data_IF_669408960216
#
_entry.id   IF_669408960216
#
_cell.length_a   1.000
_cell.length_b   1.000
_cell.length_c   1.000
_cell.angle_alpha   90.00
_cell.angle_beta   90.00
_cell.angle_gamma   90.00
#
_symmetry.space_group_name_H-M   'P 1'
#
loop_
_entity.id
_entity.type
_entity.pdbx_description
1 polymer ?
#
# COMPACT_ATOMS: atom_id res chain seq x y z
N UNK A 1 -14.14 -0.80 1.36
CA UNK A 1 -14.69 -2.01 0.90
C UNK A 1 -15.79 -2.39 1.67
N UNK A 2 -15.24 -2.61 3.36
CA UNK A 2 -16.25 -2.82 4.23
C UNK A 2 -17.65 -1.85 4.28
N UNK A 3 -17.09 -0.61 4.00
CA UNK A 3 -18.63 0.28 3.87
C UNK A 3 -19.14 0.30 2.91
N UNK A 4 -18.75 -0.47 1.51
CA UNK A 4 -19.16 -0.50 0.31
C UNK A 4 -20.50 -2.16 0.30
N UNK A 5 -20.18 -3.07 1.43
CA UNK A 5 -20.82 -3.83 1.37
C UNK A 5 -21.98 -3.62 2.56
N UNK A 6 -21.44 -2.57 3.66
CA UNK A 6 -23.09 -2.11 4.30
C UNK A 6 -23.88 -1.77 3.53
N UNK A 7 -23.37 -0.81 3.14
CA UNK A 7 -24.24 0.04 1.97
C UNK A 7 -25.16 -0.35 1.24
N UNK A 8 -24.73 -1.62 -0.21
CA UNK A 8 -24.84 -1.93 -0.71
C UNK A 8 -26.61 -2.58 -0.12
N UNK A 9 -26.63 -2.99 1.43
CA UNK A 9 -27.65 -3.81 2.03
C UNK A 9 -28.54 -2.76 2.32
N UNK A 10 -27.88 -2.10 2.96
CA UNK A 10 -28.23 -0.82 4.25
C UNK A 10 -29.46 -0.14 3.07
N UNK A 11 -29.34 0.23 1.95
CA UNK A 11 -29.94 1.54 1.36
C UNK A 11 -31.31 0.66 1.09
N UNK A 12 -31.57 -0.63 1.08
CA UNK A 12 -32.50 -1.31 0.47
C UNK A 12 -34.06 -1.34 2.10
N UNK A 13 -33.24 -0.73 2.94
CA UNK A 13 -34.32 -0.33 4.45
C UNK A 13 -34.52 1.05 4.74
N UNK A 14 -35.16 1.33 4.95
CA UNK A 14 -36.28 2.44 5.28
C UNK A 14 -35.52 3.08 6.63
N UNK A 15 -34.26 2.35 7.45
CA UNK A 15 -33.69 2.66 8.17
C UNK A 15 -32.58 3.57 7.90
N UNK A 16 -32.30 3.46 6.47
CA UNK A 16 -31.02 4.18 5.88
C UNK A 16 -31.78 5.51 5.05
N UNK A 17 -31.13 6.42 5.53
CA UNK A 17 -31.93 7.59 4.78
C UNK A 17 -31.10 7.86 3.44
N UNK A 18 -32.28 8.12 2.18
CA UNK A 18 -32.11 7.77 1.24
C UNK A 18 -31.67 9.11 0.92
N UNK A 19 -30.83 10.04 1.48
CA UNK A 19 -30.19 11.00 1.47
C UNK A 19 -28.37 10.51 0.71
N UNK A 20 -28.34 9.68 1.57
CA UNK A 20 -27.07 8.64 1.13
C UNK A 20 -27.01 7.84 0.23
N UNK A 21 -28.36 7.11 -0.74
CA UNK A 21 -28.33 6.56 -1.63
C UNK A 21 -27.69 7.53 -2.72
N UNK A 22 -27.43 6.31 -3.90
CA UNK A 22 -26.80 6.52 -5.32
C UNK A 22 -27.70 8.06 -5.40
N UNK A 23 -27.13 9.35 -6.75
CA UNK A 23 -27.78 10.32 -6.87
C UNK A 23 -27.78 9.61 -8.56
N UNK A 24 -28.78 10.13 -8.97
CA UNK A 24 -29.25 10.07 -10.41
C UNK A 24 -28.69 10.92 -11.45
N UNK A 25 -28.48 11.90 -11.04
CA UNK A 25 -28.06 13.14 -12.14
C UNK A 25 -26.66 14.17 -11.24
N UNK A 26 -27.34 14.64 -10.52
CA UNK A 26 -26.30 15.48 -9.76
C UNK A 26 -26.43 15.26 -8.06
N UNK A 27 -25.47 15.49 -7.05
CA UNK A 27 -25.29 15.38 -5.87
C UNK A 27 -24.25 14.20 -5.49
N UNK A 28 -24.42 14.65 -3.72
CA UNK A 28 -23.39 13.37 -3.47
C UNK A 28 -24.11 12.84 -2.37
N UNK A 29 -24.11 11.08 -2.76
CA UNK A 29 -24.57 10.21 -2.07
C UNK A 29 -23.51 9.27 -1.25
N UNK A 30 -23.54 8.68 0.16
CA UNK A 30 -22.39 7.67 0.55
C UNK A 30 -22.07 6.78 -0.73
N UNK A 31 -23.18 6.53 -1.57
CA UNK A 31 -23.41 5.01 -2.44
C UNK A 31 -22.26 5.54 -3.21
N UNK A 32 -22.54 7.27 -4.18
CA UNK A 32 -21.60 7.08 -4.99
C UNK A 32 -20.29 6.87 -4.90
N UNK A 33 -19.58 7.18 -4.00
CA UNK A 33 -18.22 6.79 -3.49
C UNK A 33 -17.77 5.57 -3.87
N UNK A 34 -18.54 4.90 -3.67
CA UNK A 34 -18.10 3.15 -3.91
C UNK A 34 -16.75 3.07 -5.15
N UNK A 35 -17.75 3.25 -6.37
CA UNK A 35 -17.06 2.97 -7.62
C UNK A 35 -15.60 3.90 -7.73
N UNK A 36 -15.71 5.11 -7.79
CA UNK A 36 -14.70 6.03 -7.71
C UNK A 36 -13.32 5.68 -7.05
N UNK A 37 -14.12 5.29 -5.27
CA UNK A 37 -13.28 4.75 -4.43
C UNK A 37 -12.40 3.56 -4.76
N UNK A 38 -12.73 2.46 -5.89
CA UNK A 38 -12.18 0.98 -5.99
C UNK A 38 -11.22 1.63 -7.35
N UNK A 39 -11.70 2.51 -7.74
CA UNK A 39 -10.64 2.70 -9.44
C UNK A 39 -9.24 3.79 -9.07
N UNK A 40 -9.64 4.67 -7.74
CA UNK A 40 -8.97 5.49 -7.45
C UNK A 40 -7.29 4.16 -6.17
N UNK A 41 -8.36 3.29 -5.58
CA UNK A 41 -7.29 2.23 -5.20
C UNK A 41 -6.76 1.02 -6.07
N UNK A 42 -6.98 1.22 -7.38
CA UNK A 42 -6.00 0.49 -8.33
C UNK A 42 -5.14 0.77 -8.84
N UNK A 43 -5.68 2.63 -8.88
CA UNK A 43 -4.62 3.38 -9.46
C UNK A 43 -3.42 3.60 -8.19
N UNK A 44 -3.59 3.64 -7.07
CA UNK A 44 -2.34 3.36 -5.83
C UNK A 44 -1.40 2.33 -5.63
N UNK A 45 -2.26 0.69 -6.79
CA UNK A 45 -1.55 0.05 -6.44
C UNK A 45 -0.64 -0.41 -7.45
N UNK A 46 -1.54 0.51 -8.52
CA UNK A 46 -1.10 0.62 -10.20
C UNK A 46 0.60 0.19 -10.01
N UNK A 47 1.49 -0.13 -11.01
CA UNK A 47 2.88 -0.47 -11.34
C UNK A 47 2.86 1.07 -11.65
N UNK A 48 2.34 1.74 -12.25
CA UNK A 48 2.27 2.82 -13.02
C UNK A 48 2.93 3.95 -11.51
N UNK A 49 2.18 3.37 -10.26
CA UNK A 49 2.74 4.40 -9.07
C UNK A 49 3.72 4.62 -8.63
N UNK A 50 4.51 3.78 -8.77
CA UNK A 50 6.09 3.46 -8.64
C UNK A 50 6.52 2.41 -8.41
N UNK A 51 7.56 1.66 -8.93
CA UNK A 51 8.94 1.02 -9.19
C UNK A 51 9.40 0.46 -10.15
N UNK A 52 9.65 1.28 -11.15
CA UNK A 52 10.89 0.41 -12.01
C UNK A 52 11.29 -0.25 -11.17
N UNK A 53 11.46 -1.25 -12.12
CA UNK A 53 12.13 -2.77 -11.64
C UNK A 53 13.44 -2.26 -11.13
N UNK A 54 13.96 -2.31 -9.70
CA UNK A 54 15.32 -2.61 -9.36
C UNK A 54 15.27 -4.23 -9.88
N UNK A 55 16.50 -4.53 -10.90
CA UNK A 55 16.57 -6.10 -11.32
C UNK A 55 16.50 -7.02 -10.28
N UNK A 56 16.40 -8.06 -10.36
CA UNK A 56 16.55 -9.25 -9.49
C UNK A 56 17.72 -9.02 -9.22
N UNK A 57 18.69 -8.93 -7.73
CA UNK A 57 19.76 -9.00 -7.31
C UNK A 57 20.43 -10.37 -8.20
N UNK A 58 21.35 -10.51 -8.65
CA UNK A 58 21.61 -11.92 -9.52
C UNK A 58 21.97 -11.70 -11.08
N UNK A 59 22.96 -11.40 -11.12
CA UNK A 59 23.96 -11.69 -12.63
C UNK A 59 25.23 -10.51 -12.35
N UNK A 60 26.15 -11.00 -12.41
CA UNK A 60 27.58 -10.44 -12.71
C UNK A 60 27.65 -8.90 -13.08
N UNK A 61 29.01 -8.68 -12.46
CA UNK A 61 29.46 -7.04 -12.49
C UNK A 61 30.17 -7.21 -13.49
N UNK A 62 29.98 -7.15 -14.53
CA UNK A 62 30.95 -7.03 -15.68
C UNK A 62 30.13 -6.56 -17.22
N UNK A 63 30.11 -5.32 -16.96
CA UNK A 63 29.83 -4.04 -17.74
C UNK A 63 28.81 -3.14 -17.61
N UNK A 64 29.47 -2.17 -16.73
CA UNK A 64 29.15 -0.54 -16.55
C UNK A 64 30.30 0.34 -17.16
N UNK A 65 30.23 0.47 -18.60
CA UNK A 65 30.71 1.29 -18.86
C UNK A 65 29.65 2.20 -20.27
N UNK A 66 28.71 2.52 -19.52
CA UNK A 66 27.86 3.51 -20.31
C UNK A 66 27.37 4.38 -19.17
N UNK A 67 28.05 5.88 -18.87
CA UNK A 67 27.11 6.88 -17.71
C UNK A 67 25.99 7.63 -18.74
N UNK A 68 25.09 7.03 -19.03
CA UNK A 68 23.79 6.94 -19.51
C UNK A 68 22.94 6.66 -18.11
N UNK A 69 21.99 7.56 -18.03
CA UNK A 69 20.71 7.32 -16.38
C UNK A 69 19.82 6.21 -17.25
N UNK A 70 20.07 5.14 -16.67
CA UNK A 70 18.88 3.82 -16.80
C UNK A 70 17.64 3.94 -16.06
N UNK A 71 16.87 5.72 -16.50
CA UNK A 71 15.82 5.69 -15.81
C UNK A 71 14.18 5.15 -16.85
N UNK A 72 13.63 4.36 -16.23
CA UNK A 72 12.20 3.82 -16.64
C UNK A 72 11.74 3.77 -18.12
N UNK A 73 12.14 2.41 -18.34
CA UNK A 73 11.91 1.66 -19.76
C UNK A 73 10.57 0.68 -19.58
N UNK A 74 9.28 1.16 -19.76
CA UNK A 74 8.12 0.18 -19.72
C UNK A 74 8.36 -1.18 -20.62
N UNK A 75 8.10 -2.12 -20.44
CA UNK A 75 7.84 -3.21 -21.16
C UNK A 75 7.04 -3.14 -23.04
N UNK A 76 7.45 -3.55 -23.58
CA UNK A 76 6.57 -3.25 -25.37
C UNK A 76 5.51 -3.26 -24.96
N UNK A 77 4.64 -2.48 -25.47
CA UNK A 77 3.25 -1.92 -25.53
C UNK A 77 2.24 -3.24 -25.90
N UNK A 78 2.44 -4.13 -26.58
CA UNK A 78 1.85 -5.61 -26.83
C UNK A 78 1.84 -6.73 -25.31
N UNK A 79 2.71 -6.63 -24.33
CA UNK A 79 3.14 -7.45 -23.52
C UNK A 79 1.89 -6.89 -22.10
N UNK A 80 2.04 -5.11 -22.67
CA UNK A 80 1.37 -4.76 -21.38
C UNK A 80 -0.12 -4.58 -22.09
N UNK A 81 0.04 -4.88 -23.20
CA UNK A 81 -2.19 -4.90 -23.87
C UNK A 81 -2.17 -6.38 -23.84
N UNK A 82 -1.51 -7.53 -23.96
CA UNK A 82 -2.21 -8.73 -23.70
C UNK A 82 -1.94 -9.16 -21.48
N UNK A 83 -1.59 -8.28 -20.82
CA UNK A 83 -1.77 -8.19 -19.46
C UNK A 83 -3.36 -7.47 -19.43
N UNK A 84 -3.59 -6.25 -19.75
CA UNK A 84 -4.30 -5.72 -19.66
C UNK A 84 -5.59 -6.49 -20.52
N UNK A 85 -6.01 -7.28 -21.27
CA UNK A 85 -6.52 -8.16 -22.01
C UNK A 85 -6.83 -9.60 -21.29
N UNK A 86 -5.75 -9.86 -20.37
CA UNK A 86 -6.11 -10.66 -19.44
C UNK A 86 -7.01 -10.32 -18.05
N UNK A 87 -6.76 -9.39 -17.68
CA UNK A 87 -7.10 -8.56 -16.51
C UNK A 87 -8.78 -8.16 -17.20
N UNK A 88 -8.88 -7.76 -18.64
CA UNK A 88 -9.87 -7.20 -18.88
C UNK A 88 -11.27 -8.68 -19.22
N UNK A 89 -10.46 -9.55 -19.57
CA UNK A 89 -11.26 -10.79 -20.22
C UNK A 89 -12.28 -10.89 -18.95
N UNK A 90 -11.70 -11.53 -17.35
CA UNK A 90 -12.09 -11.74 -16.49
C UNK A 90 -13.51 -10.71 -16.13
N UNK A 91 -12.98 -9.71 -16.01
CA UNK A 91 -14.13 -8.46 -15.83
C UNK A 91 -15.11 -8.64 -17.16
N UNK A 92 -14.75 -8.72 -18.32
CA UNK A 92 -16.04 -9.20 -19.33
C UNK A 92 -16.87 -10.32 -18.97
N UNK A 93 -16.41 -11.39 -18.37
CA UNK A 93 -16.62 -12.63 -18.11
C UNK A 93 -17.78 -12.08 -17.02
N UNK A 94 -17.38 -11.67 -16.19
CA UNK A 94 -18.29 -11.05 -14.53
C UNK A 94 -19.13 -10.41 -15.27
N UNK A 95 -19.21 -9.58 -15.95
CA UNK A 95 -20.05 -8.27 -16.66
C UNK A 95 -20.82 -9.00 -17.92
N UNK A 96 -20.57 -9.82 -18.60
CA UNK A 96 -21.69 -10.86 -19.17
C UNK A 96 -22.85 -11.62 -18.19
N UNK A 97 -21.78 -12.13 -17.45
CA UNK A 97 -22.74 -13.08 -16.53
C UNK A 97 -23.59 -12.30 -15.80
N UNK A 98 -23.36 -11.27 -15.43
CA UNK A 98 -24.27 -10.28 -14.53
C UNK A 98 -25.28 -9.50 -15.46
N UNK A 99 -24.98 -9.83 -17.26
CA UNK A 99 -26.12 -8.87 -17.96
C UNK A 99 -27.30 -10.00 -18.13
N UNK A 100 -26.54 -11.40 -18.64
CA UNK A 100 -27.61 -12.39 -18.36
C UNK A 100 -28.54 -12.49 -17.56
N UNK A 101 -28.06 -13.04 -16.12
CA UNK A 101 -28.52 -12.98 -14.85
C UNK A 101 -29.51 -11.96 -14.58
N UNK A 102 -29.42 -10.80 -14.66
CA UNK A 102 -30.02 -9.60 -14.87
C UNK A 102 -31.27 -9.24 -15.36
N UNK A 103 -31.00 -10.13 -16.39
CA UNK A 103 -32.13 -9.99 -17.75
C UNK A 103 -32.89 -11.91 -17.30
N UNK A 104 -32.35 -12.55 -16.58
CA UNK A 104 -33.20 -14.02 -16.60
C UNK A 104 -34.03 -13.34 -15.41
N UNK A 105 -33.43 -12.61 -14.58
CA UNK A 105 -34.24 -12.31 -13.48
C UNK A 105 -35.21 -11.45 -13.31
N UNK A 106 -35.64 -10.64 -14.19
CA UNK A 106 -36.12 -10.05 -14.99
C UNK A 106 -36.36 -8.62 -13.72
N UNK A 107 -34.54 -8.27 -13.57
CA UNK A 107 -34.44 -7.26 -12.34
C UNK A 107 -34.04 -6.31 -13.05
N UNK A 108 -35.03 -5.04 -11.64
CA UNK A 108 -34.88 -3.54 -12.92
C UNK A 108 -33.50 -3.16 -12.87
N UNK A 109 -33.21 -3.01 -14.03
CA UNK A 109 -32.08 -2.64 -14.20
C UNK A 109 -31.58 -0.91 -14.49
N UNK A 110 -31.11 0.15 -13.57
CA UNK A 110 -31.06 1.39 -13.41
C UNK A 110 -30.01 1.78 -14.95
N UNK A 111 -30.87 1.95 -16.11
CA UNK A 111 -30.25 2.40 -17.40
C UNK A 111 -29.07 4.23 -17.00
N UNK A 112 -29.65 4.95 -15.81
CA UNK A 112 -29.09 5.68 -15.94
C UNK A 112 -27.76 5.24 -15.27
N UNK A 113 -26.99 4.58 -14.92
CA UNK A 113 -26.35 4.30 -13.92
C UNK A 113 -24.51 4.00 -15.30
N UNK A 114 -25.17 3.30 -16.15
CA UNK A 114 -24.16 2.72 -17.19
C UNK A 114 -24.60 2.75 -18.58
N UNK A 115 -26.27 2.38 -18.69
CA UNK A 115 -26.30 1.77 -20.21
C UNK A 115 -27.36 0.78 -20.03
N UNK A 116 -28.05 0.77 -21.14
CA UNK A 116 -28.71 -0.56 -21.29
C UNK A 116 -27.92 -1.95 -20.94
N UNK A 117 -26.79 -1.98 -21.63
CA UNK A 117 -26.12 -3.43 -21.71
C UNK A 117 -24.84 -2.72 -20.61
N UNK A 118 -24.41 -1.87 -20.69
CA UNK A 118 -23.18 -1.63 -19.93
C UNK A 118 -23.45 -1.78 -18.44
N UNK A 119 -22.28 -2.29 -17.74
CA UNK A 119 -22.29 -2.28 -16.37
C UNK A 119 -21.04 -1.58 -15.79
N UNK A 120 -20.88 -1.94 -14.52
CA UNK A 120 -19.52 -1.62 -13.61
C UNK A 120 -18.30 -2.46 -14.35
N UNK A 121 -18.65 -3.56 -14.53
CA UNK A 121 -17.55 -4.37 -15.03
C UNK A 121 -16.61 -4.54 -16.21
N UNK A 122 -17.84 -3.92 -17.26
CA UNK A 122 -17.27 -2.85 -18.61
C UNK A 122 -16.18 -2.01 -18.16
N UNK A 123 -16.88 -1.18 -17.87
CA UNK A 123 -15.81 0.21 -16.92
C UNK A 123 -14.86 -0.48 -16.29
N UNK A 124 -14.67 -1.51 -15.75
CA UNK A 124 -13.07 -1.59 -15.09
C UNK A 124 -12.46 -2.03 -16.24
N UNK A 125 -13.15 -2.66 -17.30
CA UNK A 125 -12.13 -3.95 -18.25
C UNK A 125 -11.78 -3.11 -19.18
N UNK A 126 -12.61 -1.65 -19.18
CA UNK A 126 -12.05 -0.54 -20.32
C UNK A 126 -10.77 -0.16 -20.01
N UNK A 127 -10.44 0.30 -18.21
CA UNK A 127 -9.94 1.18 -17.25
C UNK A 127 -8.53 0.22 -17.41
N UNK A 128 -8.70 -1.09 -17.13
CA UNK A 128 -7.80 -1.67 -17.02
C UNK A 128 -6.63 -2.39 -18.67
N UNK A 129 -7.36 -1.89 -19.53
CA UNK A 129 -7.17 -1.68 -20.76
C UNK A 129 -6.33 -0.31 -20.95
N UNK A 130 -6.77 0.75 -20.76
CA UNK A 130 -6.07 2.33 -20.83
C UNK A 130 -5.07 2.46 -19.88
N UNK A 131 -4.99 1.48 -18.82
CA UNK A 131 -4.05 1.37 -17.56
C UNK A 131 -2.88 0.84 -18.07
N UNK A 132 -3.07 -0.37 -18.86
CA UNK A 132 -1.52 -0.88 -19.52
C UNK A 132 -1.52 -0.34 -20.59
N UNK A 133 -2.37 0.62 -21.10
CA UNK A 133 -1.87 1.27 -22.88
C UNK A 133 -0.86 2.21 -22.86
N UNK A 134 -1.20 3.00 -21.21
CA UNK A 134 -0.44 4.19 -21.28
C UNK A 134 0.69 4.12 -20.01
N UNK A 135 2.04 4.01 -20.65
CA UNK A 135 3.07 4.06 -19.86
C UNK A 135 3.08 5.72 -19.60
N UNK A 136 2.99 6.21 -18.71
CA UNK A 136 3.62 7.40 -18.18
C UNK A 136 4.68 7.47 -16.79
N UNK A 137 5.75 7.92 -17.37
CA UNK A 137 7.09 8.10 -16.88
C UNK A 137 6.50 9.03 -15.39
N UNK A 138 6.58 8.26 -14.15
CA UNK A 138 6.19 8.97 -12.74
C UNK A 138 5.99 10.32 -12.64
N UNK A 139 6.84 11.47 -13.07
CA UNK A 139 7.00 12.49 -12.84
C UNK A 139 5.71 13.35 -13.83
N UNK A 140 5.27 12.89 -14.80
CA UNK A 140 4.66 13.28 -15.58
C UNK A 140 2.75 12.71 -15.22
N UNK A 141 2.73 11.63 -14.01
CA UNK A 141 1.41 11.40 -13.71
C UNK A 141 0.44 12.38 -13.29
N UNK A 142 1.55 12.66 -12.23
CA UNK A 142 0.30 14.30 -11.95
C UNK A 142 -0.26 15.02 -13.02
N UNK A 143 0.57 15.83 -13.90
CA UNK A 143 0.23 16.72 -14.81
C UNK A 143 -0.78 16.32 -16.18
N UNK A 144 -0.91 14.86 -16.05
CA UNK A 144 -1.30 14.43 -17.29
C UNK A 144 -3.26 13.88 -16.37
N UNK A 145 -2.77 13.82 -15.57
CA UNK A 145 -4.16 13.27 -14.60
C UNK A 145 -5.10 14.53 -14.34
N UNK A 146 -4.41 15.74 -13.95
CA UNK A 146 -5.19 16.80 -14.06
C UNK A 146 -5.45 17.18 -15.54
N UNK A 147 -4.60 17.26 -16.35
CA UNK A 147 -4.63 17.58 -18.14
C UNK A 147 -5.75 16.90 -18.65
N UNK A 148 -5.84 15.61 -18.08
CA UNK A 148 -7.35 14.65 -18.54
C UNK A 148 -8.47 15.06 -17.97
N UNK A 149 -8.72 15.33 -16.67
CA UNK A 149 -9.60 15.85 -15.68
C UNK A 149 -10.21 17.24 -16.41
N UNK A 150 -9.31 18.49 -17.00
CA UNK A 150 -9.50 19.57 -16.97
C UNK A 150 -9.92 19.47 -18.37
N UNK A 151 -9.87 18.53 -19.60
CA UNK A 151 -9.88 18.03 -20.88
C UNK A 151 -11.30 17.59 -20.33
N UNK A 152 -11.41 16.60 -19.74
CA UNK A 152 -13.20 15.99 -19.76
C UNK A 152 -14.16 16.85 -19.21
N UNK A 153 -13.69 17.73 -18.22
CA UNK A 153 -14.93 18.73 -18.04
C UNK A 153 -14.78 19.65 -18.87
N UNK A 154 -13.69 20.24 -19.86
CA UNK A 154 -14.12 21.17 -20.71
C UNK A 154 -15.16 20.73 -22.19
N UNK A 155 -14.53 19.25 -22.34
CA UNK A 155 -15.49 18.52 -23.59
C UNK A 155 -17.03 18.64 -22.68
N UNK A 156 -17.43 18.21 -21.54
CA UNK A 156 -18.55 17.89 -20.49
C UNK A 156 -19.24 19.45 -20.81
N UNK A 157 -18.60 20.63 -20.71
CA UNK A 157 -19.21 22.01 -20.10
C UNK A 157 -19.14 22.37 -22.12
N UNK A 158 -18.32 22.53 -22.60
CA UNK A 158 -18.63 22.96 -23.84
C UNK A 158 -18.58 22.24 -24.90
N UNK A 159 -18.26 21.14 -25.31
CA UNK A 159 -18.42 20.50 -26.42
C UNK A 159 -20.13 19.18 -26.49
N UNK A 160 -20.89 19.93 -25.04
CA UNK A 160 -21.98 19.46 -25.53
C UNK A 160 -22.67 18.45 -24.99
N UNK A 161 -21.25 17.25 -24.61
CA UNK A 161 -21.54 16.38 -24.20
C UNK A 161 -21.95 15.73 -22.83
N UNK A 162 -21.86 17.22 -22.01
CA UNK A 162 -22.62 17.25 -20.78
C UNK A 162 -23.96 17.01 -21.09
N UNK A 163 -24.79 17.37 -21.61
CA UNK A 163 -26.68 17.72 -21.96
C UNK A 163 -26.51 16.49 -22.56
N UNK A 164 -25.98 15.92 -23.23
CA UNK A 164 -26.33 14.54 -24.04
C UNK A 164 -26.48 13.36 -23.30
N UNK A 165 -25.19 13.46 -22.23
CA UNK A 165 -25.11 12.25 -21.51
C UNK A 165 -26.02 12.33 -20.07
N UNK A 166 -26.60 13.55 -19.67
CA UNK A 166 -28.07 13.66 -19.00
C UNK A 166 -29.60 13.46 -19.08
N UNK A 167 -29.40 13.78 -20.53
CA UNK A 167 -30.72 13.42 -21.40
C UNK A 167 -31.34 12.06 -21.18
N UNK A 168 -32.51 11.51 -21.17
CA UNK A 168 -33.13 10.76 -20.52
C UNK A 168 -33.41 10.13 -22.48
N UNK A 169 -32.81 10.76 -23.25
CA UNK A 169 -33.22 10.38 -25.11
C UNK A 169 -32.02 9.55 -25.16
N UNK A 170 -32.56 8.71 -25.65
CA UNK A 170 -31.63 7.25 -25.98
C UNK A 170 -32.13 7.15 -27.80
N UNK A 171 -31.01 7.16 -28.73
CA UNK A 171 -30.85 6.72 -30.23
C UNK A 171 -31.07 5.56 -29.80
N UNK A 172 -31.48 4.52 -31.48
CA UNK A 172 -31.35 2.93 -31.87
C UNK A 172 -29.31 2.80 -30.89
N UNK A 173 -28.48 3.37 -31.55
CA UNK A 173 -27.15 3.59 -31.58
C UNK A 173 -27.02 2.64 -30.32
N UNK A 174 -25.96 1.46 -30.31
CA UNK A 174 -25.13 1.53 -29.24
C UNK A 174 -24.44 2.07 -28.40
N UNK A 175 -24.01 3.34 -28.82
CA UNK A 175 -23.30 4.40 -28.29
C UNK A 175 -23.96 5.19 -27.65
N UNK A 176 -25.35 5.27 -28.28
CA UNK A 176 -26.55 6.05 -27.69
C UNK A 176 -26.72 5.20 -26.42
N UNK A 177 -27.47 4.02 -26.22
CA UNK A 177 -27.54 2.95 -25.45
C UNK A 177 -26.99 2.90 -24.16
N UNK A 178 -25.84 3.08 -24.24
CA UNK A 178 -24.30 3.20 -23.12
C UNK A 178 -23.68 4.09 -23.08
N UNK A 179 -24.23 5.71 -23.30
CA UNK A 179 -23.42 6.35 -23.42
C UNK A 179 -23.25 7.45 -22.10
N UNK A 180 -23.48 6.78 -20.56
CA UNK A 180 -23.47 6.98 -19.17
C UNK A 180 -21.69 6.20 -19.48
N UNK A 181 -22.20 5.12 -19.42
CA UNK A 181 -21.00 4.21 -19.48
C UNK A 181 -19.68 4.74 -20.28
N UNK A 182 -19.85 4.72 -21.88
CA UNK A 182 -18.42 5.53 -22.26
C UNK A 182 -17.97 6.41 -21.57
N UNK A 183 -18.87 7.48 -21.68
CA UNK A 183 -18.34 8.85 -21.43
C UNK A 183 -17.78 8.75 -20.34
N UNK A 184 -18.32 8.40 -18.89
CA UNK A 184 -17.73 8.16 -17.31
C UNK A 184 -16.09 7.45 -17.78
N UNK A 185 -16.20 6.80 -18.48
CA UNK A 185 -14.58 5.72 -19.03
C UNK A 185 -13.33 6.86 -18.66
N UNK A 186 -13.90 8.04 -19.46
CA UNK A 186 -12.52 9.03 -19.26
C UNK A 186 -12.04 9.89 -17.84
N UNK A 187 -13.67 9.93 -17.83
CA UNK A 187 -13.62 10.62 -16.28
C UNK A 187 -12.75 9.93 -15.18
N UNK A 188 -13.13 8.70 -14.88
CA UNK A 188 -12.52 7.49 -14.50
C UNK A 188 -11.35 6.80 -14.20
N UNK A 189 -10.66 7.36 -15.92
CA UNK A 189 -9.14 7.22 -16.33
C UNK A 189 -8.32 7.88 -15.99
N UNK A 190 -8.90 9.06 -16.07
CA UNK A 190 -8.33 10.31 -15.16
C UNK A 190 -8.17 9.63 -13.42
N UNK A 191 -9.33 9.43 -12.85
CA UNK A 191 -9.21 8.98 -11.34
C UNK A 191 -8.24 8.38 -11.34
N UNK A 192 -8.50 6.85 -11.73
CA UNK A 192 -6.98 6.13 -12.08
C UNK A 192 -5.75 6.41 -11.99
N UNK A 193 -5.24 7.53 -12.70
CA UNK A 193 -4.12 8.26 -13.13
C UNK A 193 -3.81 9.04 -11.88
N UNK A 194 -5.03 9.70 -11.13
CA UNK A 194 -5.10 10.36 -10.02
C UNK A 194 -4.38 10.02 -8.42
N UNK A 195 -5.50 8.55 -9.03
CA UNK A 195 -4.47 7.18 -7.47
C UNK A 195 -2.87 6.96 -7.87
N UNK A 196 -2.85 7.02 -9.44
CA UNK A 196 -1.14 6.76 -9.46
C UNK A 196 -0.42 7.75 -9.17
N UNK A 197 -0.44 9.11 -9.32
CA UNK A 197 -0.09 10.07 -8.93
C UNK A 197 -0.13 10.48 -7.25
N UNK A 198 -0.99 10.02 -6.61
CA UNK A 198 -1.43 9.79 -5.18
C UNK A 198 -0.13 8.38 -4.41
N UNK A 199 -0.46 7.59 -4.82
CA UNK A 199 0.75 6.34 -4.78
C UNK A 199 2.41 7.01 -5.23
N UNK A 200 2.44 7.60 -5.95
CA UNK A 200 3.85 8.35 -6.54
C UNK A 200 4.43 9.22 -5.41
N UNK A 201 3.69 10.45 -5.30
CA UNK A 201 3.79 11.88 -4.09
C UNK A 201 3.88 10.88 -2.94
N UNK A 202 2.97 10.16 -2.38
CA UNK A 202 3.06 9.41 -1.14
C UNK A 202 4.36 8.86 -0.68
N UNK A 203 4.82 7.75 -2.16
CA UNK A 203 5.88 7.36 -1.78
C UNK A 203 7.27 8.14 -1.86
N UNK A 204 7.13 8.97 -2.30
CA UNK A 204 8.22 9.65 -2.26
C UNK A 204 8.56 10.87 -1.14
N UNK A 205 7.30 11.22 -1.06
CA UNK A 205 7.54 11.70 0.30
C UNK A 205 7.99 11.74 1.58
N UNK A 206 7.35 10.43 1.95
CA UNK A 206 7.14 9.70 3.08
C UNK A 206 8.80 9.44 3.59
N UNK A 207 9.37 8.85 2.49
CA UNK A 207 10.81 8.42 2.79
C UNK A 207 11.60 8.95 3.20
N UNK A 208 12.08 10.18 3.02
CA UNK A 208 13.29 11.22 3.76
C UNK A 208 12.45 11.62 4.99
N UNK A 209 11.20 12.07 5.20
CA UNK A 209 10.64 12.17 6.60
C UNK A 209 11.09 11.04 7.31
N UNK A 210 10.72 9.60 6.79
CA UNK A 210 11.04 8.37 7.99
C UNK A 210 12.53 8.30 8.25
N UNK A 211 13.45 8.44 7.20
CA UNK A 211 14.75 7.98 7.36
C UNK A 211 15.68 9.36 8.21
N UNK A 212 15.30 10.83 8.13
CA UNK A 212 15.24 12.23 8.88
C UNK A 212 15.14 11.87 10.16
N UNK A 213 13.36 10.94 10.45
CA UNK A 213 13.24 10.96 11.94
C UNK A 213 14.08 9.58 12.53
N UNK A 214 14.46 8.59 11.94
CA UNK A 214 15.57 7.51 12.35
C UNK A 214 17.04 7.99 12.31
N UNK A 215 17.34 9.19 11.69
CA UNK A 215 18.59 10.02 12.18
C UNK A 215 18.80 10.57 13.14
N UNK A 216 17.57 11.23 13.34
CA UNK A 216 17.43 11.78 14.56
C UNK A 216 17.46 11.57 15.80
N UNK A 217 16.86 9.67 16.20
CA UNK A 217 16.76 9.04 16.84
C UNK A 217 17.91 8.64 16.91
N UNK A 218 18.89 7.95 16.46
CA UNK A 218 19.81 7.53 16.38
C UNK A 218 21.08 8.45 17.30
N UNK A 219 20.74 9.79 16.69
CA UNK A 219 21.78 10.76 17.05
C UNK A 219 21.13 10.89 18.64
N UNK A 220 20.14 11.18 19.23
CA UNK A 220 19.57 11.25 20.17
C UNK A 220 19.89 9.99 21.02
N UNK A 221 20.29 8.96 20.70
CA UNK A 221 20.48 7.66 21.23
C UNK A 221 22.57 7.75 21.58
N UNK A 222 23.19 8.64 20.61
CA UNK A 222 24.73 8.60 20.84
C UNK A 222 25.16 9.50 22.19
N UNK A 223 24.29 11.13 21.99
CA UNK A 223 24.03 11.83 23.14
C UNK A 223 23.72 11.41 24.29
N UNK A 224 22.55 10.44 24.56
CA UNK A 224 22.89 9.43 26.12
C UNK A 224 23.63 8.82 26.45
N UNK A 225 24.19 8.35 25.72
CA UNK A 225 25.57 7.36 26.01
C UNK A 225 26.72 7.90 25.95
N UNK A 226 27.31 9.22 26.17
CA UNK A 226 28.23 9.95 26.39
C UNK A 226 28.06 10.73 27.21
N UNK A 227 28.61 11.05 28.49
CA UNK A 227 28.23 12.27 29.46
C UNK A 227 27.43 12.12 30.93
N UNK A 228 28.12 11.11 31.63
CA UNK A 228 27.96 11.91 33.10
C UNK A 228 27.96 13.26 33.64
N UNK A 229 27.46 13.81 34.77
CA UNK A 229 27.62 15.15 35.18
C UNK A 229 26.76 16.17 35.20
N UNK A 230 25.63 16.33 35.71
CA UNK A 230 25.13 17.63 35.73
C UNK A 230 23.38 17.36 35.96
N UNK A 231 23.42 17.63 37.10
CA UNK A 231 22.10 17.59 37.93
C UNK A 231 21.22 18.85 37.46
N UNK A 232 20.55 18.51 36.54
CA UNK A 232 19.31 19.84 35.84
C UNK A 232 18.00 19.19 35.68
N UNK A 233 16.74 19.60 36.32
CA UNK A 233 15.66 18.94 36.01
C UNK A 233 15.30 18.04 35.07
N UNK A 234 14.85 16.95 35.44
CA UNK A 234 15.01 16.11 34.77
C UNK A 234 13.54 15.19 34.06
N UNK A 235 12.28 16.56 34.28
CA UNK A 235 11.25 15.97 33.45
C UNK A 235 10.46 17.06 32.62
N UNK A 236 11.53 17.67 32.12
CA UNK A 236 11.12 18.66 30.55
C UNK A 236 11.86 18.36 29.37
N UNK A 237 12.91 18.19 29.28
CA UNK A 237 13.49 17.87 28.16
C UNK A 237 13.53 16.87 27.43
N UNK A 238 13.11 15.25 28.16
CA UNK A 238 12.31 14.42 27.39
C UNK A 238 11.29 14.56 26.09
N UNK A 239 10.43 15.13 26.74
CA UNK A 239 9.02 15.90 26.11
C UNK A 239 9.79 16.40 24.74
N UNK A 240 10.64 17.58 24.58
CA UNK A 240 10.91 17.81 23.89
C UNK A 240 11.68 17.12 23.02
N UNK A 241 12.91 16.66 23.46
CA UNK A 241 13.77 15.70 22.68
C UNK A 241 12.48 14.84 21.64
N UNK A 242 11.15 14.21 22.17
CA UNK A 242 10.75 13.32 21.47
C UNK A 242 9.97 14.54 20.50
N UNK A 243 9.32 15.09 20.63
CA UNK A 243 9.08 16.13 19.07
C UNK A 243 9.85 16.18 17.99
N UNK A 244 11.27 16.81 18.82
CA UNK A 244 12.13 16.92 17.81
C UNK A 244 12.44 15.89 16.78
N UNK A 245 12.50 14.92 17.52
CA UNK A 245 12.32 13.43 16.55
C UNK A 245 11.35 13.00 15.84
N UNK A 246 10.18 13.47 16.47
CA UNK A 246 8.68 13.20 15.51
C UNK A 246 8.85 14.35 14.18
N UNK A 247 8.97 15.44 14.49
CA UNK A 247 8.91 16.87 13.63
C UNK A 247 9.43 16.22 12.27
N UNK A 248 9.82 15.53 12.10
CA UNK A 248 9.83 15.03 10.05
C UNK A 248 8.27 14.71 9.69
N UNK A 249 7.92 13.81 10.38
CA UNK A 249 6.77 13.23 10.40
C UNK A 249 5.68 13.99 10.23
N UNK A 250 5.61 15.15 11.63
CA UNK A 250 4.66 15.72 11.86
C UNK A 250 4.87 16.90 10.79
N UNK A 251 5.62 17.32 10.31
CA UNK A 251 5.46 18.50 9.00
C UNK A 251 5.10 17.88 7.87
N UNK A 252 5.59 16.28 7.22
CA UNK A 252 5.25 15.92 6.00
C UNK A 252 3.44 15.44 6.24
N UNK A 253 3.01 15.22 7.39
CA UNK A 253 1.31 14.72 7.94
C UNK A 253 0.53 16.34 7.90
N UNK A 254 1.56 17.48 8.31
CA UNK A 254 0.33 18.52 8.28
C UNK A 254 0.82 19.13 6.70
N UNK A 255 1.73 18.75 5.57
CA UNK A 255 1.38 18.76 3.92
C UNK A 255 0.82 18.27 3.54
N UNK A 256 0.19 16.89 4.06
CA UNK A 256 -0.79 15.87 3.84
C UNK A 256 -2.51 16.33 4.15
N UNK A 257 -2.05 16.96 5.33
CA UNK A 257 -3.49 17.63 5.87
C UNK A 257 -3.87 18.81 5.10
N UNK A 258 -2.83 19.55 4.35
CA UNK A 258 -3.19 20.63 3.83
C UNK A 258 -3.56 20.18 2.29
N UNK A 259 -3.01 19.69 1.60
CA UNK A 259 -3.64 18.85 0.47
C UNK A 259 -5.01 18.37 0.76
N UNK A 260 -4.90 17.45 1.49
CA UNK A 260 -6.96 17.32 1.75
C UNK A 260 -7.76 18.22 1.75
N UNK A 261 -6.99 19.59 2.14
CA UNK A 261 -8.15 21.10 2.68
C UNK A 261 -7.69 21.59 1.57
N UNK A 262 -7.00 21.58 0.63
CA UNK A 262 -7.06 22.18 -0.69
C UNK A 262 -8.09 21.43 -1.84
N UNK A 263 -8.08 20.05 -1.29
CA UNK A 263 -8.55 19.21 -2.78
C UNK A 263 -9.95 19.62 -2.06
N UNK A 264 -10.39 19.61 -0.98
CA UNK A 264 -12.40 19.90 -0.41
C UNK A 264 -12.21 21.48 -0.72
N UNK A 265 -11.54 22.04 -0.86
CA UNK A 265 -11.51 23.78 -1.25
C UNK A 265 -12.06 23.75 -2.93
N UNK A 266 -11.12 23.05 -3.47
CA UNK A 266 -11.61 23.05 -5.08
C UNK A 266 -12.55 21.78 -5.53
N UNK A 267 -12.86 21.43 -4.10
CA UNK A 267 -14.27 20.39 -4.37
C UNK A 267 -15.76 21.62 -4.29
N UNK A 268 -15.35 22.58 -3.14
CA UNK A 268 -16.43 23.23 -3.47
C UNK A 268 -16.41 24.39 -4.15
N UNK A 269 -15.64 25.03 -4.54
CA UNK A 269 -14.81 25.62 -6.13
C UNK A 269 -15.85 25.08 -7.36
N UNK A 270 -15.66 23.76 -7.36
CA UNK A 270 -16.26 23.65 -8.92
C UNK A 270 -17.60 22.99 -8.57
N UNK A 271 -18.15 22.79 -7.50
CA UNK A 271 -19.46 23.08 -7.37
C UNK A 271 -19.97 23.94 -7.56
N UNK A 272 -19.25 25.32 -6.68
CA UNK A 272 -20.02 26.54 -6.93
C UNK A 272 -19.99 27.12 -8.19
N UNK A 273 -18.76 27.21 -9.22
CA UNK A 273 -18.48 27.55 -10.37
C UNK A 273 -18.54 26.91 -11.63
N UNK A 274 -18.32 25.85 -11.85
CA UNK A 274 -18.45 24.80 -13.16
C UNK A 274 -19.79 23.91 -12.79
N UNK A 275 -20.02 23.06 -12.14
CA UNK A 275 -20.85 21.83 -12.47
C UNK A 275 -20.88 20.90 -10.82
N UNK A 276 -22.35 20.81 -10.25
CA UNK A 276 -22.27 19.92 -9.70
C UNK A 276 -21.92 18.52 -9.66
N UNK A 277 -21.48 17.64 -8.51
CA UNK A 277 -20.59 16.43 -8.50
C UNK A 277 -21.84 15.37 -9.20
N UNK A 278 -20.96 14.65 -10.13
CA UNK A 278 -21.82 13.90 -10.94
C UNK A 278 -21.26 12.64 -11.23
N UNK A 279 -21.58 11.48 -10.93
CA UNK A 279 -20.84 10.17 -10.43
C UNK A 279 -21.65 9.75 -12.18
N UNK A 280 -22.25 9.77 -13.01
CA UNK A 280 -22.85 9.53 -14.21
C UNK A 280 -21.81 10.05 -15.22
N UNK A 281 -21.93 11.17 -14.99
CA UNK A 281 -20.59 11.83 -16.38
C UNK A 281 -19.62 11.83 -16.07
N UNK A 282 -18.66 11.08 -14.69
CA UNK A 282 -17.76 11.61 -13.93
C UNK A 282 -16.97 12.53 -13.99
N UNK A 283 -17.45 14.00 -13.41
CA UNK A 283 -17.22 14.70 -13.87
C UNK A 283 -16.08 15.58 -13.17
N UNK A 284 -15.67 16.61 -13.47
CA UNK A 284 -14.11 16.92 -12.84
C UNK A 284 -14.38 17.27 -11.16
N UNK A 285 -15.37 17.92 -10.66
CA UNK A 285 -16.03 17.73 -9.07
C UNK A 285 -16.18 16.62 -8.34
N UNK A 286 -16.83 15.58 -9.54
CA UNK A 286 -16.55 13.97 -8.85
C UNK A 286 -15.72 13.34 -8.83
N UNK A 287 -14.70 13.25 -9.76
CA UNK A 287 -13.06 13.24 -9.70
C UNK A 287 -12.36 13.76 -8.26
N UNK A 288 -11.93 14.94 -8.00
CA UNK A 288 -11.76 15.75 -6.56
C UNK A 288 -12.10 15.44 -5.93
N UNK A 289 -13.75 15.02 -5.48
CA UNK A 289 -14.55 14.77 -4.29
C UNK A 289 -14.02 13.25 -4.21
N UNK A 290 -13.64 12.25 -4.72
CA UNK A 290 -13.31 11.10 -4.70
C UNK A 290 -11.98 10.63 -4.15
N UNK A 291 -11.02 11.72 -4.53
CA UNK A 291 -9.78 11.59 -4.14
C UNK A 291 -9.47 12.52 -2.69
N UNK A 292 -10.21 13.66 -2.51
CA UNK A 292 -10.43 14.24 -1.03
C UNK A 292 -10.94 13.38 -0.14
N UNK A 293 -12.25 12.49 -0.55
CA UNK A 293 -12.86 11.45 0.30
C UNK A 293 -11.89 10.45 0.78
N UNK A 294 -11.67 9.87 -0.12
CA UNK A 294 -10.50 8.43 -0.15
C UNK A 294 -9.27 9.50 0.62
N UNK A 295 -8.72 10.23 0.76
CA UNK A 295 -7.37 11.10 1.26
C UNK A 295 -7.87 11.04 3.07
N UNK A 296 -9.03 11.92 2.91
CA UNK A 296 -9.95 12.15 4.63
C UNK A 296 -10.02 10.67 5.38
N UNK A 297 -9.99 9.49 4.44
CA UNK A 297 -10.02 8.36 5.01
C UNK A 297 -9.09 7.46 5.33
N UNK A 298 -7.91 7.70 4.88
CA UNK A 298 -6.46 7.85 5.20
C UNK A 298 -5.92 7.97 6.17
N UNK A 299 -5.98 9.68 6.18
CA UNK A 299 -5.68 10.44 7.31
C UNK A 299 -5.50 10.44 8.99
N UNK A 300 -6.66 9.37 9.25
CA UNK A 300 -6.53 9.26 10.83
C UNK A 300 -5.87 8.07 10.88
N UNK A 301 -5.78 6.57 9.90
CA UNK A 301 -4.98 5.88 9.90
C UNK A 301 -3.57 6.14 9.70
N UNK A 302 -3.32 6.85 9.10
CA UNK A 302 -1.98 7.74 8.98
C UNK A 302 -1.54 8.03 10.31
N UNK A 303 -2.61 8.58 10.75
CA UNK A 303 -2.05 9.48 12.26
C UNK A 303 -1.70 8.81 13.08
N UNK A 304 -2.92 7.55 13.71
CA UNK A 304 -2.80 6.15 14.19
C UNK A 304 -1.54 5.84 14.26
N UNK A 305 -1.02 5.81 12.74
CA UNK A 305 0.53 4.77 12.87
C UNK A 305 1.85 5.99 13.21
N UNK A 306 1.89 7.04 12.61
CA UNK A 306 2.83 8.04 13.23
C UNK A 306 2.54 8.40 15.12
N UNK A 307 1.46 8.19 15.41
CA UNK A 307 1.59 8.46 16.82
C UNK A 307 1.94 6.76 17.79
N UNK A 308 1.78 5.91 17.49
CA UNK A 308 2.47 4.37 17.83
C UNK A 308 4.06 4.25 17.67
N UNK A 309 4.16 4.98 16.43
CA UNK A 309 5.39 4.82 16.55
C UNK A 309 6.53 5.50 17.27
N UNK A 310 5.80 6.64 17.62
CA UNK A 310 6.35 8.29 18.20
C UNK A 310 6.18 7.28 19.59
N UNK A 311 5.26 6.72 20.25
CA UNK A 311 5.38 6.52 21.41
C UNK A 311 6.16 4.97 21.66
N UNK A 312 6.51 3.96 20.87
CA UNK A 312 6.97 3.33 21.02
C UNK A 312 8.53 3.65 20.70
N UNK A 313 9.11 4.61 20.34
CA UNK A 313 10.57 5.32 20.48
C UNK A 313 10.66 5.98 21.67
N UNK A 314 9.85 6.34 22.11
CA UNK A 314 9.89 7.11 23.62
C UNK A 314 9.94 5.75 24.90
N UNK A 315 8.88 5.24 24.82
CA UNK A 315 8.93 3.75 25.16
C UNK A 315 10.62 3.41 25.73
N UNK A 316 11.19 2.63 24.38
CA UNK A 316 12.31 2.24 24.60
C UNK A 316 13.95 2.92 24.61
N UNK A 317 13.55 4.06 24.82
CA UNK A 317 14.44 5.27 25.26
C UNK A 317 14.30 5.50 27.01
N UNK A 318 12.96 5.13 27.50
CA UNK A 318 12.93 4.97 28.91
C UNK A 318 13.26 3.55 29.50
N UNK A 319 12.92 2.32 28.97
CA UNK A 319 13.55 1.58 29.22
C UNK A 319 15.47 0.98 28.81
N UNK A 320 15.96 1.76 28.39
CA UNK A 320 17.14 1.65 28.08
C UNK A 320 17.75 2.68 29.17
N UNK A 321 17.04 4.22 29.46
CA UNK A 321 17.69 4.80 31.12
C UNK A 321 17.55 3.97 32.32
N UNK A 322 16.36 2.78 32.57
CA UNK A 322 16.32 2.05 33.60
C UNK A 322 17.34 1.18 33.89
N UNK A 323 17.41 0.41 32.51
CA UNK A 323 18.52 -0.35 32.28
C UNK A 323 20.08 -0.06 33.03
N UNK A 324 20.53 1.25 32.21
CA UNK A 324 21.43 2.15 32.82
C UNK A 324 21.97 2.00 34.26
N UNK A 325 20.48 3.33 34.44
CA UNK A 325 20.32 3.17 36.46
C UNK A 325 20.69 1.66 37.00
N UNK A 326 20.26 1.07 36.59
CA UNK A 326 20.43 -0.57 37.09
C UNK A 326 21.67 -0.77 36.98
N UNK A 327 22.21 -0.38 36.64
CA UNK A 327 23.55 -1.31 36.35
C UNK A 327 24.57 -0.24 37.11
N UNK A 328 24.41 0.77 37.75
CA UNK A 328 25.11 1.66 38.39
C UNK A 328 25.10 1.50 40.25
N UNK A 329 24.11 0.65 40.35
CA UNK A 329 23.94 0.70 41.57
C UNK A 329 24.51 -0.56 42.58
N UNK A 330 25.34 -1.26 41.78
CA UNK A 330 26.19 -2.16 42.71
C UNK A 330 27.86 -2.37 42.13
N UNK A 331 28.11 -1.30 42.81
CA UNK A 331 29.96 -1.43 43.28
C UNK A 331 30.19 -0.31 43.93
N UNK A 332 29.98 -0.40 45.20
CA UNK A 332 31.19 -0.10 46.26
C UNK A 332 30.70 -0.53 47.60
N UNK A 333 31.40 -0.57 48.27
CA UNK A 333 32.92 -1.43 48.13
C UNK A 333 33.32 -2.77 49.50
N UNK A 334 33.78 -3.72 49.63
CA UNK A 334 34.98 -3.70 50.58
C UNK A 334 36.69 -4.10 50.34
N UNK A 335 37.19 -3.58 50.80
CA UNK A 335 38.00 -3.39 50.88
C UNK A 335 39.48 -4.41 51.04
N UNK A 336 40.69 -4.37 50.30
CA UNK A 336 42.15 -4.74 50.73
C UNK A 336 42.37 -5.06 51.88
N UNK A 337 42.59 -6.39 52.05
CA UNK A 337 43.74 -6.87 52.88
C UNK A 337 44.31 -8.14 52.65
N UNK A 338 45.89 -8.83 52.75
CA UNK A 338 46.67 -9.78 51.85
C UNK A 338 46.99 -10.77 52.73
N UNK A 339 47.63 -11.53 52.36
CA UNK A 339 48.85 -12.57 52.50
C UNK A 339 48.57 -13.54 53.36
N UNK A 340 49.21 -14.90 53.31
CA UNK A 340 49.96 -15.68 52.59
C UNK A 340 50.03 -17.10 52.01
N UNK A 341 51.08 -17.26 50.74
CA UNK A 341 51.64 -18.94 50.76
C UNK A 341 50.66 -20.22 51.23
N UNK A 342 51.01 -21.27 50.45
CA UNK A 342 51.80 -21.85 49.66
C UNK A 342 51.73 -23.63 49.94
N UNK A 343 51.35 -24.28 49.26
CA UNK A 343 52.31 -25.77 49.17
C UNK A 343 51.80 -26.60 48.07
N UNK A 344 52.97 -27.08 47.27
CA UNK A 344 53.56 -28.39 46.75
C UNK A 344 52.35 -29.29 46.36
N UNK A 345 52.51 -29.84 45.01
CA UNK A 345 53.93 -29.99 44.45
C UNK A 345 54.18 -30.82 43.03
N UNK A 346 55.26 -30.98 42.23
CA UNK A 346 56.05 -32.10 41.35
C UNK A 346 55.77 -31.92 40.34
N UNK A 347 55.83 -32.54 39.27
CA UNK A 347 57.17 -32.66 38.85
C UNK A 347 57.72 -32.57 36.95
N UNK A 348 58.62 -31.77 36.78
CA UNK A 348 59.29 -31.69 35.95
C UNK A 348 60.57 -32.52 35.82
N UNK A 349 60.88 -33.58 34.57
CA UNK A 349 61.93 -32.93 33.67
C UNK A 349 62.45 -32.47 32.53
N UNK A 350 62.51 -31.36 31.46
CA UNK A 350 63.85 -30.73 31.12
C UNK A 350 64.53 -31.45 30.10
N UNK A 351 65.08 -31.12 29.05
CA UNK A 351 66.22 -30.56 28.56
C UNK A 351 65.84 -30.13 26.78
N UNK A 352 66.42 -29.54 26.15
CA UNK A 352 67.84 -28.61 25.78
C UNK A 352 67.93 -28.59 24.81
N UNK A 353 68.30 -27.29 24.06
CA UNK A 353 68.34 -26.92 22.74
C UNK A 353 69.50 -27.66 21.80
N UNK A 354 69.38 -28.03 20.22
CA UNK A 354 70.58 -27.21 19.16
C UNK A 354 70.28 -27.52 18.09
N UNK A 355 70.40 -26.51 17.61
CA UNK A 355 70.63 -25.84 16.23
C UNK A 355 71.41 -27.08 14.96
N UNK A 356 70.36 -27.10 13.52
CA UNK A 356 71.24 -26.88 12.52
C UNK A 356 70.55 -27.58 11.12
N UNK A 357 70.75 -27.05 10.26
CA UNK A 357 71.26 -27.39 8.59
C UNK A 357 70.12 -28.41 8.04
N UNK A 358 70.74 -27.84 6.70
CA UNK A 358 70.34 -28.88 5.38
C UNK A 358 69.28 -29.60 5.39
N UNK A 359 68.53 -29.44 4.01
CA UNK A 359 69.29 -30.03 2.21
C UNK A 359 68.33 -30.92 2.19
N UNK A 360 67.94 -31.26 1.30
CA UNK A 360 67.77 -32.32 -0.15
C UNK A 360 66.54 -33.25 -0.17
N UNK A 361 66.05 -33.05 -1.49
CA UNK A 361 64.92 -34.16 -1.77
C UNK A 361 63.82 -33.58 -2.79
N UNK A 362 63.68 -33.26 -3.68
CA UNK A 362 63.65 -33.71 -4.98
C UNK A 362 62.44 -34.81 -5.15
N UNK A 363 61.61 -34.44 -6.48
CA UNK A 363 61.05 -35.74 -7.53
C UNK A 363 59.43 -34.75 -7.66
N UNK A 364 58.92 -34.12 -8.72
CA UNK A 364 59.30 -34.30 -9.93
C UNK A 364 58.36 -35.62 -10.47
N UNK A 365 57.70 -35.32 -11.49
CA UNK A 365 57.40 -35.69 -12.65
C UNK A 365 55.36 -35.75 -12.71
N UNK A 366 54.43 -35.20 -13.67
CA UNK A 366 54.50 -35.14 -15.01
C UNK A 366 53.14 -36.08 -15.57
N UNK A 367 52.29 -35.52 -16.29
CA UNK A 367 51.77 -36.09 -17.35
C UNK A 367 50.41 -35.47 -17.44
N UNK A 368 49.87 -34.45 -18.40
CA UNK A 368 48.40 -34.66 -18.78
C UNK A 368 48.11 -35.10 -20.17
N UNK A 369 47.25 -35.19 -20.92
CA UNK A 369 45.50 -34.74 -21.04
C UNK A 369 44.95 -35.79 -21.69
N UNK A 370 43.69 -35.70 -22.58
CA UNK A 370 42.37 -34.99 -22.18
C UNK A 370 41.56 -35.67 -22.34
N UNK A 371 40.12 -35.35 -22.09
CA UNK A 371 38.52 -35.59 -21.84
C UNK A 371 37.89 -35.02 -21.58
N UNK A 372 36.32 -35.17 -22.24
CA UNK A 372 34.70 -34.18 -22.32
C UNK A 372 33.95 -34.55 -21.12
N UNK A 373 33.54 -33.39 -20.54
CA UNK A 373 32.01 -32.76 -20.18
C UNK A 373 31.35 -33.46 -19.47
N UNK A 374 30.25 -33.43 -18.82
CA UNK A 374 30.07 -32.19 -17.81
C UNK A 374 29.37 -32.75 -16.71
N UNK A 375 29.22 -31.66 -15.40
CA UNK A 375 27.96 -31.55 -14.10
C UNK A 375 28.16 -31.83 -13.18
N UNK A 376 27.67 -30.90 -12.34
CA UNK A 376 26.81 -31.47 -10.96
C UNK A 376 28.16 -31.66 -10.06
N UNK A 377 27.45 -30.05 -8.38
CA UNK A 377 27.82 -30.66 -7.34
C UNK A 377 29.00 -29.93 -6.52
N UNK A 378 29.21 -29.18 -5.65
CA UNK A 378 29.21 -29.25 -3.82
C UNK A 378 30.73 -29.34 -3.59
N UNK A 379 30.63 -27.88 -3.05
CA UNK A 379 31.75 -27.56 -1.77
C UNK A 379 33.22 -27.05 -1.96
N UNK A 380 33.72 -27.09 -1.20
CA UNK A 380 34.05 -25.55 -0.49
C UNK A 380 35.55 -24.80 -0.63
N UNK A 381 35.59 -23.57 -0.47
CA UNK A 381 36.98 -22.83 0.08
C UNK A 381 36.82 -22.19 0.51
N UNK A 382 37.10 -22.13 1.94
CA UNK A 382 38.26 -20.98 2.70
C UNK A 382 39.48 -20.55 1.37
N UNK A 383 39.44 -18.96 2.06
CA UNK A 383 40.62 -17.78 1.67
C UNK A 383 40.07 -16.45 1.68
N UNK A 384 40.24 -15.73 1.90
CA UNK A 384 41.49 -15.20 3.29
C UNK A 384 41.21 -13.90 4.17
N UNK A 385 41.41 -14.19 5.39
CA UNK A 385 41.28 -12.96 6.10
C UNK A 385 42.19 -11.16 5.37
N UNK A 386 41.72 -10.41 5.31
CA UNK A 386 42.71 -9.22 4.77
C UNK A 386 41.96 -8.12 5.78
N UNK A 387 42.36 -7.75 7.25
CA UNK A 387 41.96 -6.98 7.90
C UNK A 387 42.00 -5.47 7.14
N UNK A 388 40.92 -4.50 7.19
CA UNK A 388 40.72 -3.17 6.87
C UNK A 388 39.57 -3.04 7.71
N UNK A 389 39.78 -2.50 8.88
CA UNK A 389 39.46 -1.42 10.00
C UNK A 389 38.00 -0.48 9.51
N UNK A 390 37.17 -0.87 9.63
CA UNK A 390 36.09 0.42 8.87
C UNK A 390 35.07 -0.21 9.92
N UNK A 391 34.82 0.44 11.25
CA UNK A 391 33.33 -0.01 12.08
C UNK A 391 32.22 0.85 11.69
N UNK A 392 31.89 0.32 10.13
CA UNK A 392 30.70 0.86 10.01
C UNK A 392 29.66 0.01 10.68
N UNK A 393 28.72 0.32 11.69
CA UNK A 393 27.47 -0.42 12.16
C UNK A 393 26.58 -0.66 10.93
N UNK A 394 26.77 -1.30 10.56
CA UNK A 394 25.98 -2.31 9.40
C UNK A 394 24.96 -3.02 10.77
N UNK A 395 23.87 -2.04 10.28
CA UNK A 395 22.73 -2.68 11.60
C UNK A 395 22.55 -4.43 10.98
N UNK A 396 22.50 -5.12 11.87
CA UNK A 396 22.04 -7.02 11.44
C UNK A 396 20.47 -7.22 10.42
N UNK A 397 20.63 -7.49 9.69
CA UNK A 397 19.71 -8.03 9.22
C UNK A 397 19.12 -8.42 9.89
N UNK A 398 17.59 -7.59 10.54
CA UNK A 398 16.69 -8.41 11.41
C UNK A 398 15.96 -9.81 11.15
N UNK A 399 16.10 -10.90 11.79
CA UNK A 399 15.84 -12.05 11.67
C UNK A 399 14.60 -12.34 10.82
N UNK A 400 14.08 -13.35 9.99
CA UNK A 400 13.05 -13.59 9.43
C UNK A 400 12.13 -13.47 10.04
N UNK A 401 12.04 -13.37 11.41
CA UNK A 401 10.80 -13.61 12.18
C UNK A 401 10.12 -12.36 12.46
N UNK A 402 11.01 -10.84 12.95
CA UNK A 402 10.78 -9.87 12.94
C UNK A 402 9.97 -8.85 11.63
N UNK A 403 10.58 -9.49 10.24
CA UNK A 403 9.93 -8.83 9.03
C UNK A 403 8.82 -9.44 9.24
N UNK A 404 8.46 -10.68 9.57
CA UNK A 404 7.18 -11.69 9.70
C UNK A 404 6.47 -10.34 10.50
N UNK A 405 6.84 -10.29 11.77
CA UNK A 405 6.06 -9.75 13.24
C UNK A 405 5.53 -8.23 12.32
N UNK A 406 6.22 -7.68 11.72
CA UNK A 406 5.94 -6.60 11.12
C UNK A 406 5.45 -6.11 10.27
N UNK A 407 4.63 -7.15 8.79
CA UNK A 407 3.74 -7.61 7.68
C UNK A 407 2.47 -7.24 8.55
N UNK A 408 2.33 -7.81 9.86
CA UNK A 408 0.62 -7.78 10.60
C UNK A 408 0.09 -7.01 11.39
N UNK A 409 0.38 -5.26 10.73
CA UNK A 409 0.24 -4.38 12.09
C UNK A 409 -1.02 -3.55 11.44
N UNK A 410 -1.98 -4.53 11.68
CA UNK A 410 -3.69 -4.46 11.23
C UNK A 410 -4.28 -4.87 11.75
N UNK A 411 -5.60 -4.01 11.97
CA UNK A 411 -6.53 -5.14 12.43
C UNK A 411 -6.92 -6.42 11.58
N UNK A 412 -6.97 -7.58 12.30
CA UNK A 412 -6.91 -8.95 10.77
C UNK A 412 -8.60 -9.04 9.95
N UNK A 413 -9.03 -8.63 10.71
CA UNK A 413 -10.47 -8.68 9.45
C UNK A 413 -10.43 -7.84 8.35
N UNK A 414 -9.65 -6.24 8.87
CA UNK A 414 -9.51 -5.43 7.49
C UNK A 414 -8.23 -6.29 6.29
N UNK A 415 -7.44 -7.07 7.11
CA UNK A 415 -6.59 -7.49 5.95
C UNK A 415 -6.92 -8.43 5.45
N UNK A 416 -7.90 -9.39 6.05
CA UNK A 416 -8.81 -10.49 5.58
C UNK A 416 -9.56 -9.90 4.15
N UNK A 417 -10.10 -8.89 4.90
CA UNK A 417 -11.08 -8.06 3.85
C UNK A 417 -10.53 -7.66 2.11
N UNK A 418 -9.39 -6.93 3.20
CA UNK A 418 -8.07 -6.74 1.45
C UNK A 418 -7.08 -7.26 0.44
N UNK A 419 -6.97 -8.76 1.45
CA UNK A 419 -6.43 -9.80 0.56
C UNK A 419 -7.59 -10.71 -0.16
N UNK A 420 -8.69 -10.35 -0.27
CA UNK A 420 -9.78 -11.13 -1.08
C UNK A 420 -10.74 -9.79 -1.68
N UNK A 421 -10.63 -8.48 -2.24
CA UNK A 421 -11.59 -7.41 -2.08
C UNK A 421 -12.75 -8.28 -3.34
N UNK A 422 -12.28 -8.83 -4.21
CA UNK A 422 -13.36 -8.83 -5.69
C UNK A 422 -13.96 -10.00 -4.65
N UNK A 423 -13.56 -11.43 -4.13
CA UNK A 423 -14.42 -12.17 -3.97
C UNK A 423 -15.59 -11.70 -2.59
N UNK A 424 -15.01 -11.29 -1.93
CA UNK A 424 -16.22 -10.25 -0.65
C UNK A 424 -16.87 -9.34 -1.61
N UNK A 425 -16.65 -8.51 -2.69
CA UNK A 425 -17.53 -7.70 -3.27
C UNK A 425 -18.34 -9.29 -4.13
N UNK A 426 -18.11 -9.76 -4.31
CA UNK A 426 -19.43 -10.28 -5.09
C UNK A 426 -20.33 -11.62 -4.09
N UNK A 427 -19.23 -11.90 -3.21
CA UNK A 427 -20.28 -12.98 -1.88
C UNK A 427 -21.32 -11.10 -1.31
N UNK A 428 -20.75 -10.33 -0.83
CA UNK A 428 -21.58 -9.35 -0.61
C UNK A 428 -23.03 -8.83 -1.78
N UNK A 429 -22.64 -9.12 -2.98
CA UNK A 429 -23.80 -8.11 -4.21
C UNK A 429 -24.68 -10.05 -4.02
N UNK A 430 -24.63 -11.08 -4.13
CA UNK A 430 -24.75 -11.73 -4.13
C UNK A 430 -25.43 -12.29 -2.98
N UNK A 431 -25.29 -12.54 -1.95
CA UNK A 431 -26.14 -12.22 -0.62
C UNK A 431 -27.43 -10.78 -0.30
N UNK A 432 -26.68 -9.97 -0.58
CA UNK A 432 -28.01 -8.65 -1.09
C UNK A 432 -29.06 -9.18 -1.80
N UNK A 433 -28.94 -9.52 -3.04
CA UNK A 433 -29.73 -10.16 -3.99
C UNK A 433 -30.61 -11.40 -2.93
N UNK A 434 -29.88 -12.31 -2.61
CA UNK A 434 -30.81 -12.95 -1.70
C UNK A 434 -31.26 -12.57 -1.00
N UNK A 435 -31.06 -11.72 0.02
CA UNK A 435 -32.22 -10.90 0.96
C UNK A 435 -33.08 -10.66 0.47
N UNK A 436 -33.06 -9.82 -0.74
CA UNK A 436 -33.93 -9.22 -1.57
C UNK A 436 -34.92 -9.87 -1.99
N UNK A 437 -34.56 -10.58 -2.82
CA UNK A 437 -35.61 -11.89 -2.66
C UNK A 437 -36.80 -12.67 -1.69
N UNK A 438 -35.50 -12.97 -0.69
CA UNK A 438 -36.65 -13.33 0.49
C UNK A 438 -37.73 -12.74 1.28
N UNK A 439 -37.07 -11.67 1.45
CA UNK A 439 -37.65 -10.10 2.34
C UNK A 439 -37.76 -9.07 1.67
N UNK A 440 -39.21 -8.46 1.90
CA UNK A 440 -39.53 -7.24 1.26
C UNK A 440 -38.91 -6.11 2.43
N UNK A 441 -37.52 -5.67 1.74
CA UNK A 441 -36.57 -5.30 2.85
C UNK A 441 -36.95 -3.76 2.84
N UNK A 442 -38.26 -3.12 2.15
CA UNK A 442 -39.54 -1.37 2.44
C UNK A 442 -39.95 -1.53 3.63
N UNK A 443 -40.47 -2.78 4.16
CA UNK A 443 -41.79 -3.16 5.28
C UNK A 443 -40.41 -4.25 6.72
N UNK A 444 -40.10 -3.62 6.82
CA UNK A 444 -39.35 -4.07 7.51
C UNK A 444 -39.56 -2.95 8.91
N UNK A 445 -39.26 -3.38 9.86
CA UNK A 445 -39.04 -1.88 10.67
C UNK A 445 -37.74 -2.06 11.43
N UNK A 446 -37.64 -0.92 12.03
CA UNK A 446 -36.30 -0.10 12.01
C UNK A 446 -35.43 -1.14 13.01
N UNK A 447 -35.82 -1.79 14.03
CA UNK A 447 -35.22 -2.57 14.91
C UNK A 447 -34.31 -4.04 14.08
N UNK A 448 -35.43 -4.80 13.65
CA UNK A 448 -35.19 -5.75 12.53
C UNK A 448 -34.23 -5.51 11.74
N UNK A 449 -34.30 -4.55 11.41
CA UNK A 449 -33.71 -3.98 10.10
C UNK A 449 -31.91 -4.00 10.42
N UNK A 450 -32.17 -3.49 11.75
CA UNK A 450 -30.81 -3.09 12.04
C UNK A 450 -29.82 -4.12 12.51
N UNK A 451 -30.87 -5.20 13.12
CA UNK A 451 -30.06 -6.46 13.32
C UNK A 451 -29.42 -7.54 12.12
N UNK A 452 -30.93 -7.58 11.36
CA UNK A 452 -30.36 -7.92 9.73
C UNK A 452 -28.60 -7.24 9.23
N UNK A 453 -28.67 -6.08 9.33
CA UNK A 453 -27.84 -5.62 8.77
C UNK A 453 -25.99 -6.15 9.86
N UNK A 454 -26.47 -6.04 10.88
CA UNK A 454 -25.61 -6.40 12.02
C UNK A 454 -25.02 -8.00 11.55
N UNK A 455 -26.31 -8.64 11.77
CA UNK A 455 -25.72 -10.47 11.08
C UNK A 455 -25.38 -10.25 9.77
N UNK A 456 -25.70 -9.79 8.45
CA UNK A 456 -25.19 -9.76 7.08
C UNK A 456 -23.68 -9.06 7.49
N UNK A 457 -23.09 -7.57 7.98
CA UNK A 457 -21.80 -7.80 8.21
C UNK A 457 -20.97 -8.65 8.86
N UNK A 458 -21.25 -9.60 10.25
CA UNK A 458 -21.27 -10.65 10.65
C UNK A 458 -20.89 -11.66 9.89
N UNK A 459 -21.77 -12.06 8.96
CA UNK A 459 -21.25 -13.43 7.83
C UNK A 459 -20.20 -12.52 6.70
N UNK A 460 -20.23 -11.31 6.54
CA UNK A 460 -19.38 -10.91 5.11
C UNK A 460 -17.74 -11.11 6.01
N UNK A 461 -17.88 -10.38 7.19
CA UNK A 461 -16.26 -10.52 8.10
C UNK A 461 -15.96 -11.39 8.19
N UNK A 462 -16.91 -12.78 8.56
CA UNK A 462 -16.69 -14.40 8.47
C UNK A 462 -15.76 -14.88 7.44
N UNK A 463 -17.06 -14.48 6.45
CA UNK A 463 -16.48 -15.54 5.15
C UNK A 463 -15.03 -14.76 4.77
N UNK A 464 -14.58 -13.43 5.26
CA UNK A 464 -13.49 -12.77 4.93
C UNK A 464 -12.49 -13.97 5.32
N UNK A 465 -12.55 -13.64 6.91
CA UNK A 465 -11.90 -14.07 7.68
C UNK A 465 -11.60 -16.03 7.24
N UNK A 466 -12.68 -16.67 6.95
CA UNK A 466 -12.84 -17.87 6.58
C UNK A 466 -11.63 -18.29 5.49
N UNK A 467 -11.80 -17.57 4.38
CA UNK A 467 -11.24 -17.10 3.09
C UNK A 467 -9.70 -17.31 3.39
N UNK A 468 -9.46 -16.30 4.35
CA UNK A 468 -7.83 -16.55 4.80
C UNK A 468 -7.17 -17.28 5.34
N UNK A 469 -8.37 -17.61 6.38
CA UNK A 469 -7.57 -18.88 7.41
C UNK A 469 -7.27 -20.32 6.45
N UNK A 470 -7.93 -20.31 5.89
CA UNK A 470 -8.27 -21.41 4.07
C UNK A 470 -6.79 -21.22 3.20
N UNK A 471 -6.45 -19.94 3.56
CA UNK A 471 -5.19 -19.82 2.28
C UNK A 471 -5.71 -19.52 0.67
N UNK A 472 -7.16 -19.31 0.86
CA UNK A 472 -7.48 -18.93 -0.63
C UNK A 472 -7.70 -17.39 -0.85
N UNK A 473 -6.68 -17.16 -1.72
CA UNK A 473 -6.71 -15.53 -2.43
C UNK A 473 -6.90 -15.84 -3.52
N UNK A 474 -8.46 -15.01 -3.94
CA UNK A 474 -8.74 -14.89 -5.58
C UNK A 474 -7.94 -13.86 -5.73
N UNK A 475 -6.60 -13.46 -6.37
CA UNK A 475 -5.96 -12.54 -7.16
C UNK A 475 -6.45 -12.45 -8.67
N UNK A 476 -6.93 -11.28 -9.46
CA UNK A 476 -7.38 -10.96 -10.31
C UNK A 476 -6.25 -10.31 -10.97
#
# INVERSE_FOLDING_TARGET
>A
MAATCLCILAVDFRAFPRRYAKTEAYGTGYMDGGVGGVVLAAGLVSPAAGLAHQPPGGADGSDVKDGGTRWWRPPPLWRRLLNGLRAATVCWLLGLGRLVTTRAVDYQEHVGEYGVHWNFFWTIAVLALLGHAVALPPPLLAPVAIGLTLGHQAVLSWGGLGPWVMSEERGDDMISLNKEGIVSCVGFWALYLWGAALAHALHISVQPAVRDMRRRGSAASLKGGGGGGGGGSASDGGTSDAIAIAAPLVRWWAQFVLLDVLLWVAVAALEAKVEPISRRSCNAAYIVWIVAQCLAGMLPLALWQTLTCAASAVSTQRERHRDGCGAEGSSNGQAVDAVPEGHYGKRAPSWENVDAGTNSGSCVGDAEPPGLIPAISSFPSHSLRRNADEKTVSAAPLGGDTQMRMGKAGPHVLQAINSNQLAIFLAANLLTGAINLSLNTLQVADWPARALLGTYMTGVCGLALMLESRGWRFKL
#
